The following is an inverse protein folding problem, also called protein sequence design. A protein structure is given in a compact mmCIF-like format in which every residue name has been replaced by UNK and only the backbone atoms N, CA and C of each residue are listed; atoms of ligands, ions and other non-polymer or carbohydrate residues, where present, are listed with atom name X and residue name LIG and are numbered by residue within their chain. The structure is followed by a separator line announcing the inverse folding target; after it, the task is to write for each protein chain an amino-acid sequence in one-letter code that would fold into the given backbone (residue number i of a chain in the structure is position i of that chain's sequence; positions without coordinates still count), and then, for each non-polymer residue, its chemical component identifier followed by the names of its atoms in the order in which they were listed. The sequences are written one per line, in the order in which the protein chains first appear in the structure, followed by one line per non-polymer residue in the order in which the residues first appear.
data_IF_704286226966
#
_entry.id   IF_704286226966
#
_cell.length_a   1.000
_cell.length_b   1.000
_cell.length_c   1.000
_cell.angle_alpha   90.00
_cell.angle_beta   90.00
_cell.angle_gamma   90.00
#
_symmetry.space_group_name_H-M   'P 1'
#
loop_
_entity.id
_entity.type
_entity.pdbx_description
1 polymer ?
#
# COMPACT_ATOMS: atom_id res chain seq x y z
N UNK A 1 35.13 20.85 14.39
CA UNK A 1 34.16 20.51 15.00
C UNK A 1 33.08 21.06 13.82
N UNK A 2 32.09 20.40 13.69
CA UNK A 2 30.52 20.90 13.01
C UNK A 2 30.10 21.94 13.67
N UNK A 3 29.99 23.04 12.36
CA UNK A 3 29.60 24.41 13.14
C UNK A 3 27.86 24.49 12.24
N UNK A 4 26.85 25.00 13.48
CA UNK A 4 25.40 25.52 12.40
C UNK A 4 24.89 26.87 12.28
N UNK A 5 24.61 26.56 11.25
CA UNK A 5 24.43 27.80 10.57
C UNK A 5 23.14 28.43 10.87
N UNK A 6 22.98 29.71 11.70
CA UNK A 6 21.65 30.35 12.35
C UNK A 6 20.80 30.55 11.08
N UNK A 7 20.85 31.11 10.16
CA UNK A 7 19.97 31.52 8.42
C UNK A 7 19.41 30.21 8.05
N UNK A 8 19.83 28.49 8.36
CA UNK A 8 19.64 27.54 7.99
C UNK A 8 18.54 26.79 9.24
N UNK A 9 18.76 27.49 10.03
CA UNK A 9 17.60 26.79 11.24
C UNK A 9 16.53 26.90 11.33
N UNK A 10 15.91 25.91 10.74
CA UNK A 10 14.49 25.70 10.86
C UNK A 10 13.50 26.09 12.67
N UNK A 11 13.26 27.27 12.71
CA UNK A 11 12.89 27.30 14.19
C UNK A 11 11.07 27.28 14.78
N UNK A 12 10.17 27.09 13.77
CA UNK A 12 9.22 27.23 13.40
C UNK A 12 8.88 26.30 12.17
N UNK A 13 7.20 25.96 12.77
CA UNK A 13 6.31 24.85 11.96
C UNK A 13 6.23 25.95 10.50
N UNK A 14 5.79 25.61 9.86
CA UNK A 14 5.94 24.01 8.99
C UNK A 14 7.80 23.58 8.75
N UNK A 15 8.44 23.05 8.96
CA UNK A 15 9.55 21.98 9.28
C UNK A 15 9.93 21.27 7.88
N UNK A 16 10.77 21.38 7.41
CA UNK A 16 11.32 20.84 6.09
C UNK A 16 12.52 20.08 5.82
N UNK A 17 12.21 18.53 5.83
CA UNK A 17 13.02 17.62 6.09
C UNK A 17 12.53 16.11 5.45
N UNK A 18 14.10 16.04 4.88
CA UNK A 18 14.08 14.47 3.77
C UNK A 18 13.06 14.65 2.94
N UNK A 19 12.83 16.04 2.10
CA UNK A 19 11.88 16.06 0.84
C UNK A 19 9.90 16.64 1.34
N UNK A 20 9.89 15.85 2.80
CA UNK A 20 8.32 16.44 3.49
C UNK A 20 8.60 18.00 4.19
N UNK A 21 6.97 18.19 4.24
CA UNK A 21 6.88 19.23 4.92
C UNK A 21 6.24 19.02 6.11
N UNK A 22 6.37 18.96 7.28
CA UNK A 22 5.62 18.71 8.65
C UNK A 22 5.39 19.89 8.87
N UNK A 23 4.22 19.79 9.90
CA UNK A 23 3.48 20.84 10.47
C UNK A 23 3.14 20.21 11.60
N UNK A 24 2.32 20.78 12.57
CA UNK A 24 2.19 20.40 13.93
C UNK A 24 1.19 19.09 13.67
N UNK A 25 0.62 18.68 12.89
CA UNK A 25 -0.28 17.69 13.01
C UNK A 25 -0.34 17.08 11.57
N UNK A 26 0.05 17.67 10.54
CA UNK A 26 -0.06 16.82 9.47
C UNK A 26 1.60 16.93 8.52
N UNK A 27 1.63 15.84 7.88
CA UNK A 27 2.91 15.44 7.17
C UNK A 27 2.44 15.60 5.45
N UNK A 28 2.87 16.22 4.86
CA UNK A 28 2.61 16.13 3.40
C UNK A 28 4.76 16.09 2.64
N UNK A 29 4.16 15.56 1.48
CA UNK A 29 5.37 15.88 0.17
C UNK A 29 5.72 16.90 -0.01
N UNK A 30 7.28 17.64 0.14
CA UNK A 30 7.19 19.02 -0.62
C UNK A 30 6.94 18.79 -1.95
N UNK A 31 6.38 20.15 -2.53
CA UNK A 31 6.18 20.29 -3.97
C UNK A 31 6.93 19.38 -5.01
N UNK A 32 6.60 18.55 -5.15
CA UNK A 32 7.36 17.37 -6.14
C UNK A 32 6.76 18.73 -7.90
N UNK A 33 8.25 18.73 -8.51
CA UNK A 33 7.91 18.93 -9.87
C UNK A 33 7.29 17.44 -10.54
N UNK A 34 6.23 17.04 -10.42
CA UNK A 34 5.71 16.03 -11.35
C UNK A 34 5.85 16.46 -12.74
N UNK A 35 7.07 15.54 -13.56
CA UNK A 35 7.15 16.50 -14.98
C UNK A 35 6.27 15.89 -15.82
N UNK A 36 5.24 17.17 -15.86
CA UNK A 36 3.87 16.58 -16.96
C UNK A 36 3.81 16.31 -18.31
N UNK A 37 5.81 16.27 -19.33
CA UNK A 37 5.72 15.83 -20.09
C UNK A 37 6.76 14.80 -20.37
N UNK A 38 7.36 13.78 -19.47
CA UNK A 38 8.53 13.02 -19.68
C UNK A 38 8.71 12.62 -21.52
N UNK A 39 9.72 12.59 -22.19
CA UNK A 39 10.02 12.79 -23.37
C UNK A 39 10.79 10.60 -23.48
N UNK A 40 11.70 11.16 -22.61
CA UNK A 40 12.63 10.10 -22.57
C UNK A 40 12.65 8.99 -21.32
N UNK A 41 12.86 7.65 -21.74
CA UNK A 41 12.67 6.44 -20.65
C UNK A 41 13.48 7.03 -19.41
N UNK A 42 14.13 7.83 -19.29
CA UNK A 42 14.93 8.28 -18.20
C UNK A 42 14.07 9.50 -17.67
N UNK A 43 13.52 10.44 -18.50
CA UNK A 43 12.51 11.01 -17.50
C UNK A 43 11.32 10.33 -17.09
N UNK A 44 10.85 9.46 -17.21
CA UNK A 44 9.88 8.63 -17.00
C UNK A 44 10.31 7.97 -15.68
N UNK A 45 12.02 7.14 -15.69
CA UNK A 45 12.08 6.80 -14.60
C UNK A 45 11.88 7.61 -13.27
N UNK A 46 12.66 8.57 -13.42
CA UNK A 46 12.74 10.31 -12.44
C UNK A 46 11.00 10.32 -11.86
N UNK A 47 10.16 10.52 -12.82
CA UNK A 47 8.78 10.55 -12.51
C UNK A 47 8.40 9.64 -11.33
N UNK A 48 8.89 8.40 -11.64
CA UNK A 48 8.22 7.37 -11.31
C UNK A 48 8.62 6.81 -10.10
N UNK A 49 10.25 6.85 -9.60
CA UNK A 49 10.87 7.62 -8.11
C UNK A 49 10.74 8.31 -7.46
N UNK A 50 9.95 9.34 -8.23
CA UNK A 50 9.25 10.51 -7.45
C UNK A 50 7.99 10.20 -7.04
N UNK A 51 6.91 9.39 -7.80
CA UNK A 51 5.88 9.16 -7.45
C UNK A 51 6.06 7.77 -6.29
N UNK A 52 6.97 7.01 -6.28
CA UNK A 52 7.03 5.57 -5.75
C UNK A 52 7.62 6.35 -4.18
N UNK A 53 8.58 7.80 -3.88
CA UNK A 53 8.49 8.06 -2.65
C UNK A 53 7.50 8.70 -2.14
N UNK A 54 6.54 9.41 -2.72
CA UNK A 54 5.71 9.79 -2.10
C UNK A 54 4.29 8.67 -1.52
N UNK A 55 4.26 7.98 -2.54
CA UNK A 55 3.12 7.02 -1.96
C UNK A 55 2.56 7.10 -0.77
N UNK A 56 3.75 6.18 0.17
CA UNK A 56 2.97 6.22 1.47
C UNK A 56 2.41 7.58 2.08
N UNK A 57 2.60 8.44 1.61
CA UNK A 57 1.71 9.62 2.48
C UNK A 57 0.17 10.04 1.64
N UNK A 58 0.61 9.63 0.27
CA UNK A 58 -1.03 10.07 -0.19
C UNK A 58 -1.70 8.80 -1.22
N UNK A 59 -1.37 7.74 -0.71
CA UNK A 59 -2.17 6.47 -0.77
C UNK A 59 -2.29 6.55 -1.78
N UNK A 60 -1.79 6.30 -3.16
CA UNK A 60 -1.40 6.48 -4.70
C UNK A 60 -1.15 4.74 -4.94
N UNK A 61 -2.67 3.68 -5.60
CA UNK A 61 -2.52 2.31 -5.70
C UNK A 61 -1.49 1.72 -7.08
N UNK A 62 -1.04 0.81 -6.88
CA UNK A 62 -0.47 0.15 -7.77
C UNK A 62 -1.18 0.60 -9.38
N UNK A 63 -3.20 0.01 -8.93
CA UNK A 63 -3.95 0.61 -10.26
C UNK A 63 -3.24 2.21 -10.82
N UNK A 64 -3.68 2.72 -9.62
CA UNK A 64 -3.73 4.20 -9.94
C UNK A 64 -2.53 4.45 -10.79
N UNK A 65 -1.75 3.75 -10.44
CA UNK A 65 -0.02 4.26 -10.79
C UNK A 65 0.57 2.95 -12.25
N UNK A 66 -0.78 2.12 -12.73
CA UNK A 66 0.06 1.12 -13.80
C UNK A 66 -0.24 1.39 -15.15
N UNK A 67 -1.04 2.19 -15.36
CA UNK A 67 -0.67 3.06 -16.73
C UNK A 67 0.53 3.83 -17.31
N UNK A 68 1.13 4.67 -16.13
CA UNK A 68 2.57 4.78 -16.24
C UNK A 68 3.85 3.50 -16.10
N UNK A 69 3.22 2.78 -15.49
CA UNK A 69 4.38 1.58 -15.27
C UNK A 69 4.73 0.92 -16.58
N UNK A 70 3.38 0.87 -17.45
CA UNK A 70 3.45 0.02 -18.94
C UNK A 70 4.35 0.79 -19.60
N UNK A 71 4.75 2.17 -20.13
CA UNK A 71 5.59 3.28 -20.52
C UNK A 71 6.94 2.72 -20.05
N UNK A 72 7.73 1.86 -18.93
CA UNK A 72 8.61 1.99 -18.86
C UNK A 72 9.08 0.60 -19.74
N UNK A 73 8.47 -0.29 -20.29
CA UNK A 73 8.19 -1.27 -20.98
C UNK A 73 9.42 -1.12 -22.43
N UNK A 74 10.05 -1.68 -22.94
CA UNK A 74 11.35 -1.75 -24.04
C UNK A 74 11.96 -1.26 -24.03
N UNK A 75 13.08 -1.96 -24.11
CA UNK A 75 14.77 -1.66 -24.23
C UNK A 75 15.23 -0.93 -22.80
N UNK A 76 16.66 -1.08 -22.53
CA UNK A 76 17.29 -0.56 -21.61
C UNK A 76 17.96 0.82 -22.11
N UNK A 77 17.84 1.43 -23.30
CA UNK A 77 18.20 3.08 -23.39
C UNK A 77 17.36 3.58 -22.76
N UNK A 78 17.96 4.67 -22.13
CA UNK A 78 17.43 5.91 -21.09
C UNK A 78 16.74 6.25 -21.92
N UNK A 79 17.83 7.30 -22.61
CA UNK A 79 17.59 7.93 -24.00
C UNK A 79 16.49 7.44 -25.15
N UNK A 80 15.92 6.53 -25.25
CA UNK A 80 14.92 6.08 -26.50
C UNK A 80 13.76 6.70 -26.07
N UNK A 81 12.82 7.17 -27.11
CA UNK A 81 11.85 8.49 -26.71
C UNK A 81 10.88 7.47 -26.05
N UNK A 82 9.89 8.16 -25.47
CA UNK A 82 8.74 7.57 -24.90
C UNK A 82 7.53 8.78 -25.25
N UNK A 83 6.45 8.15 -25.64
CA UNK A 83 4.92 9.39 -26.09
C UNK A 83 4.45 8.80 -24.59
N UNK A 84 3.69 9.70 -24.24
CA UNK A 84 2.45 10.20 -22.79
C UNK A 84 1.57 9.92 -23.40
N UNK A 85 0.45 8.30 -23.29
CA UNK A 85 -0.29 8.04 -23.76
C UNK A 85 -1.50 8.92 -22.89
N UNK A 86 -2.43 8.95 -23.27
CA UNK A 86 -4.06 9.63 -22.53
C UNK A 86 -4.15 9.48 -21.10
N UNK A 87 -4.31 7.69 -20.55
CA UNK A 87 -4.23 7.26 -19.70
C UNK A 87 -2.92 7.36 -18.78
N UNK A 88 -1.64 7.59 -19.43
CA UNK A 88 -0.72 7.83 -18.39
C UNK A 88 -0.72 9.28 -17.82
N UNK A 89 -0.95 9.92 -18.53
CA UNK A 89 -1.72 11.81 -18.19
C UNK A 89 -2.34 11.73 -17.39
N UNK A 90 -3.55 11.21 -17.03
CA UNK A 90 -4.58 10.91 -15.98
C UNK A 90 -3.90 10.60 -14.76
N UNK A 91 -2.60 9.38 -14.82
CA UNK A 91 -1.86 9.44 -13.72
C UNK A 91 -1.43 10.38 -13.03
N UNK A 92 -0.45 11.31 -14.18
CA UNK A 92 0.29 12.25 -13.32
C UNK A 92 -0.55 13.65 -12.78
N UNK A 93 -1.91 13.82 -13.50
CA UNK A 93 -3.05 14.52 -13.12
C UNK A 93 -3.61 14.20 -11.75
N UNK A 94 -3.77 12.66 -11.67
CA UNK A 94 -4.26 12.30 -9.85
C UNK A 94 -3.19 12.21 -9.41
N UNK A 95 -1.79 12.50 -9.28
CA UNK A 95 -0.87 12.42 -8.38
C UNK A 95 -0.59 13.87 -8.02
N UNK A 96 -1.05 14.41 -9.00
CA UNK A 96 -1.00 16.20 -8.98
C UNK A 96 -2.13 16.59 -7.71
N UNK A 97 -3.09 16.12 -8.25
CA UNK A 97 -4.61 16.10 -6.77
C UNK A 97 -4.33 15.78 -6.29
N UNK A 98 -3.63 14.33 -6.00
CA UNK A 98 -3.61 13.96 -4.99
C UNK A 98 -2.43 14.66 -3.46
N UNK A 99 -1.40 14.95 -4.41
CA UNK A 99 -0.34 15.98 -3.54
C UNK A 99 -0.99 17.08 -2.96
N UNK A 100 -2.32 17.92 -3.66
CA UNK A 100 -2.67 18.83 -3.31
C UNK A 100 -3.88 18.76 -1.88
N UNK A 101 -4.49 17.12 -2.19
CA UNK A 101 -5.86 17.30 -1.54
C UNK A 101 -5.07 15.76 -0.29
N UNK A 102 -4.53 15.14 -0.44
CA UNK A 102 -4.12 14.07 0.34
C UNK A 102 -2.96 14.71 1.81
N UNK A 103 -2.70 14.20 2.50
CA UNK A 103 -1.54 14.14 4.04
C UNK A 103 -2.06 13.28 5.05
N UNK A 104 -0.88 12.86 5.37
CA UNK A 104 -0.34 12.31 6.56
C UNK A 104 -0.95 12.93 7.81
N UNK A 105 -0.69 12.14 8.69
CA UNK A 105 -0.77 13.20 10.11
C UNK A 105 0.60 12.39 10.98
N UNK A 106 0.93 13.69 12.06
CA UNK A 106 1.72 12.75 12.99
C UNK A 106 1.05 12.00 14.06
N UNK A 107 1.60 10.90 14.45
CA UNK A 107 1.11 10.10 15.19
C UNK A 107 0.90 10.22 16.38
N UNK A 108 -0.41 10.22 17.22
CA UNK A 108 -0.51 10.96 18.49
C UNK A 108 -0.06 9.35 19.65
N UNK A 109 0.48 9.93 20.65
CA UNK A 109 1.38 9.05 21.47
C UNK A 109 0.19 8.02 22.35
N UNK A 110 -0.96 9.00 22.34
CA UNK A 110 -2.34 8.66 23.21
C UNK A 110 -2.94 7.39 22.71
N UNK A 111 -2.81 7.27 21.41
CA UNK A 111 -3.66 6.39 20.50
C UNK A 111 -3.21 5.26 20.10
N UNK A 112 -3.31 4.15 20.04
CA UNK A 112 -3.06 2.88 19.61
C UNK A 112 -2.55 2.78 17.95
N UNK A 113 -2.01 2.07 17.64
CA UNK A 113 -1.76 1.67 15.69
C UNK A 113 -2.74 0.87 15.52
N UNK A 114 -3.55 1.02 14.50
CA UNK A 114 -4.47 -0.05 13.70
C UNK A 114 -4.12 0.15 12.41
N UNK A 115 -4.51 -1.28 11.49
CA UNK A 115 -4.02 -1.93 10.45
C UNK A 115 -5.48 -2.22 9.80
N UNK A 116 -5.08 -1.93 8.56
CA UNK A 116 -6.26 -2.20 7.36
C UNK A 116 -5.93 -2.65 6.28
N UNK A 117 -6.34 -4.14 5.74
CA UNK A 117 -5.95 -4.27 3.94
C UNK A 117 -7.54 -3.73 3.70
N UNK A 118 -6.84 -3.16 2.33
CA UNK A 118 -8.31 -2.73 1.57
C UNK A 118 -8.19 -2.99 0.29
N UNK A 119 -8.93 -2.38 -0.91
CA UNK A 119 -9.03 -3.01 -2.16
C UNK A 119 -9.51 -4.50 -2.30
N UNK A 120 -8.86 -5.33 -3.74
CA UNK A 120 -9.83 -6.84 -4.18
C UNK A 120 -8.44 -7.31 -4.62
N UNK A 121 -8.29 -8.29 -4.22
CA UNK A 121 -7.34 -9.15 -5.22
C UNK A 121 -6.94 -8.88 -6.35
N UNK A 122 -5.96 -8.92 -6.99
CA UNK A 122 -4.91 -9.37 -6.40
C UNK A 122 -4.28 -7.63 -6.62
N UNK A 123 -4.90 -7.12 -6.36
CA UNK A 123 -4.54 -5.21 -6.08
C UNK A 123 -4.38 -4.90 -4.45
N UNK A 124 -4.44 -5.86 -4.18
CA UNK A 124 -4.52 -5.30 -2.07
C UNK A 124 -3.99 -3.87 -1.91
N UNK A 125 -3.93 -3.25 -0.70
CA UNK A 125 -2.97 -2.29 -0.17
C UNK A 125 -3.54 -2.30 1.31
N UNK A 126 -2.83 -1.29 1.87
CA UNK A 126 -2.89 -0.71 2.95
C UNK A 126 -2.63 0.20 3.91
N UNK A 127 -3.53 0.43 5.46
CA UNK A 127 -3.11 1.48 5.56
C UNK A 127 -2.97 1.44 7.66
N UNK A 128 -1.83 1.63 7.90
CA UNK A 128 -1.46 2.13 9.56
C UNK A 128 -2.24 3.39 9.46
N UNK A 129 -2.93 3.21 10.84
CA UNK A 129 -3.72 4.25 11.14
C UNK A 129 -3.75 4.23 12.35
N UNK A 130 -4.56 5.27 12.94
CA UNK A 130 -4.84 5.69 14.62
C UNK A 130 -6.49 6.41 14.44
N UNK A 131 -7.11 5.94 15.94
CA UNK A 131 -8.42 6.38 15.96
C UNK A 131 -8.83 7.83 14.78
N UNK A 132 -10.32 7.48 14.72
CA UNK A 132 -10.82 8.56 13.75
C UNK A 132 -10.06 9.22 12.48
N UNK A 133 -9.29 7.91 11.96
CA UNK A 133 -8.33 8.33 10.54
C UNK A 133 -7.51 9.12 10.39
N UNK A 134 -6.46 9.11 11.65
CA UNK A 134 -5.29 9.74 11.69
C UNK A 134 -4.05 8.55 10.84
N UNK A 135 -4.51 9.26 9.29
CA UNK A 135 -3.49 8.58 8.64
C UNK A 135 -1.87 8.59 8.70
N UNK A 136 -1.52 7.51 9.05
CA UNK A 136 0.06 7.54 9.50
C UNK A 136 1.21 7.25 8.17
N UNK A 137 0.98 5.91 7.63
CA UNK A 137 1.38 5.36 6.19
C UNK A 137 0.51 4.70 5.33
N UNK A 138 0.40 4.79 4.27
CA UNK A 138 0.10 3.22 3.24
C UNK A 138 1.35 2.63 3.07
N UNK A 139 1.21 1.24 3.14
CA UNK A 139 1.86 0.39 2.75
C UNK A 139 1.42 -0.85 1.46
N UNK A 140 1.98 -0.82 0.78
CA UNK A 140 1.73 -1.47 -0.37
C UNK A 140 2.98 -3.01 -0.75
N UNK A 141 2.35 -3.89 -1.17
CA UNK A 141 2.89 -4.85 -1.88
C UNK A 141 3.89 -4.54 -3.32
N UNK A 142 5.29 -4.91 -3.66
CA UNK A 142 6.20 -4.60 -4.20
C UNK A 142 4.87 -5.02 -5.96
N UNK A 143 5.63 -3.95 -6.54
CA UNK A 143 5.32 -3.72 -7.85
C UNK A 143 5.38 -5.00 -9.09
N UNK A 144 6.77 -5.44 -8.77
CA UNK A 144 6.35 -6.70 -9.39
C UNK A 144 6.33 -7.84 -8.59
N UNK A 145 5.05 -9.19 -8.51
CA UNK A 145 5.34 -9.89 -8.08
C UNK A 145 6.52 -10.65 -8.11
N UNK A 146 6.68 -11.77 -7.05
CA UNK A 146 7.91 -12.87 -7.18
C UNK A 146 7.22 -14.03 -7.79
N UNK A 147 5.82 -14.09 -8.01
CA UNK A 147 4.89 -15.44 -8.57
C UNK A 147 4.12 -14.94 -9.91
N UNK A 148 3.75 -16.00 -11.12
CA UNK A 148 2.96 -15.16 -11.98
C UNK A 148 1.19 -15.50 -11.25
N UNK A 149 1.34 -16.07 -10.30
CA UNK A 149 0.10 -16.50 -9.84
C UNK A 149 0.00 -16.37 -8.37
N UNK A 150 -0.24 -15.17 -7.46
CA UNK A 150 -0.75 -15.36 -6.08
C UNK A 150 -2.05 -14.96 -5.64
N UNK A 151 -2.40 -16.24 -4.80
CA UNK A 151 -3.72 -16.55 -4.02
C UNK A 151 -3.94 -15.39 -3.24
N UNK A 152 -5.10 -14.50 -2.71
CA UNK A 152 -5.42 -13.29 -2.30
C UNK A 152 -4.87 -13.34 -1.20
N UNK A 153 -5.09 -14.63 -0.69
CA UNK A 153 -4.42 -14.90 1.01
C UNK A 153 -2.57 -14.65 1.25
N UNK A 154 -2.15 -15.16 -0.03
CA UNK A 154 -0.67 -14.83 0.08
C UNK A 154 -0.59 -14.04 -0.05
N UNK A 155 -1.30 -12.77 -0.70
CA UNK A 155 -0.77 -11.46 -0.92
C UNK A 155 -1.39 -10.59 0.25
N UNK A 156 -2.50 -10.82 0.85
CA UNK A 156 -2.97 -10.44 2.22
C UNK A 156 -1.67 -10.35 3.28
N UNK A 157 -1.08 -12.01 3.55
CA UNK A 157 0.55 -12.29 4.48
C UNK A 157 1.35 -11.71 4.01
N UNK A 158 1.81 -11.08 2.90
CA UNK A 158 2.25 -10.31 2.64
C UNK A 158 2.20 -9.07 2.78
N UNK A 159 1.38 -8.46 2.91
CA UNK A 159 0.71 -7.13 3.66
C UNK A 159 0.84 -7.15 5.10
N UNK A 160 0.43 -8.34 5.86
CA UNK A 160 0.39 -8.13 7.33
C UNK A 160 1.94 -8.48 7.66
N UNK A 161 2.63 -9.10 7.10
CA UNK A 161 3.92 -8.87 7.32
C UNK A 161 4.99 -7.88 7.04
N UNK A 162 4.69 -6.55 6.13
CA UNK A 162 5.09 -5.54 6.21
C UNK A 162 4.85 -4.60 6.83
N UNK A 163 3.23 -4.60 7.23
CA UNK A 163 2.88 -3.39 8.25
C UNK A 163 3.27 -3.59 9.17
N UNK A 164 3.71 -4.83 9.83
CA UNK A 164 3.87 -5.19 11.43
C UNK A 164 5.46 -4.65 11.35
N UNK A 165 5.95 -4.78 10.54
CA UNK A 165 7.56 -4.91 10.09
C UNK A 165 7.82 -3.38 10.04
N UNK A 166 6.63 -2.85 9.26
CA UNK A 166 7.26 -1.09 9.11
C UNK A 166 7.09 -0.20 10.67
N UNK A 167 5.68 -0.92 11.11
CA UNK A 167 5.49 0.08 12.46
C UNK A 167 6.43 -0.64 13.58
N UNK A 168 7.39 -1.75 13.92
CA UNK A 168 8.19 -1.91 14.60
C UNK A 168 9.44 -0.69 14.02
N UNK A 169 9.46 -0.65 12.63
CA UNK A 169 10.75 0.37 12.39
C UNK A 169 10.40 1.48 12.84
N UNK A 170 8.93 1.87 12.75
CA UNK A 170 9.03 3.34 13.27
C UNK A 170 8.51 3.60 14.58
N UNK A 171 7.85 2.52 15.46
CA UNK A 171 7.44 2.93 16.63
C UNK A 171 8.27 1.17 17.74
N UNK A 172 8.49 0.72 17.34
CA UNK A 172 9.55 -0.40 18.07
C UNK A 172 7.98 -1.55 18.96
N UNK A 173 6.32 -1.38 18.02
CA UNK A 173 5.58 -1.84 19.06
C UNK A 173 4.70 -2.34 17.52
N UNK A 174 3.07 -3.11 17.57
CA UNK A 174 2.43 -3.84 17.09
C UNK A 174 1.17 -3.25 16.99
N UNK A 175 0.38 -3.85 16.23
CA UNK A 175 -0.65 -2.95 15.77
C UNK A 175 -1.48 -3.38 17.31
N UNK A 176 -2.55 -2.73 17.95
CA UNK A 176 -3.43 -3.24 18.48
C UNK A 176 -4.51 -3.84 17.88
N UNK A 177 -5.19 -3.63 16.67
CA UNK A 177 -6.33 -4.13 15.84
C UNK A 177 -5.85 -4.40 14.55
N UNK A 178 -5.87 -5.35 13.79
CA UNK A 178 -5.69 -6.03 12.36
C UNK A 178 -6.59 -6.73 11.20
N UNK A 179 -6.78 -5.39 10.55
CA UNK A 179 -8.39 -5.30 10.52
C UNK A 179 -8.40 -6.33 8.54
N UNK A 180 -8.75 -7.60 8.61
CA UNK A 180 -8.46 -9.01 7.26
C UNK A 180 -9.83 -8.66 6.71
N UNK A 181 -9.88 -8.21 5.32
CA UNK A 181 -10.96 -9.23 4.40
C UNK A 181 -11.56 -10.57 4.83
N UNK A 182 -11.05 -11.09 5.71
CA UNK A 182 -11.88 -12.41 6.09
C UNK A 182 -12.82 -12.82 7.01
N UNK A 183 -13.98 -13.10 6.70
CA UNK A 183 -15.05 -13.34 7.53
C UNK A 183 -14.41 -14.11 9.26
N UNK A 184 -14.36 -13.15 9.93
CA UNK A 184 -14.13 -13.75 11.62
C UNK A 184 -14.48 -15.05 11.79
N UNK A 185 -15.79 -15.96 11.21
CA UNK A 185 -16.01 -17.05 11.70
C UNK A 185 -15.41 -18.26 11.04
N UNK A 186 -14.67 -17.34 9.91
CA UNK A 186 -13.70 -18.20 9.22
C UNK A 186 -12.33 -18.15 9.08
N UNK A 187 -11.76 -17.34 10.12
CA UNK A 187 -10.62 -17.23 10.81
C UNK A 187 -9.87 -18.11 10.82
N UNK A 188 -10.53 -19.13 12.01
CA UNK A 188 -9.72 -20.39 12.48
C UNK A 188 -9.46 -21.56 11.81
N UNK A 189 -10.57 -21.78 10.71
CA UNK A 189 -10.33 -22.27 9.62
C UNK A 189 -9.34 -21.59 8.65
N UNK A 190 -9.48 -20.60 8.38
CA UNK A 190 -8.48 -19.96 7.38
C UNK A 190 -7.28 -19.98 7.80
N UNK A 191 -6.70 -19.95 9.24
CA UNK A 191 -5.68 -20.11 10.06
C UNK A 191 -4.79 -21.47 9.45
N UNK A 192 -5.76 -21.91 10.20
CA UNK A 192 -5.73 -24.22 10.36
C UNK A 192 -5.15 -24.04 8.31
N UNK A 193 -5.69 -23.81 7.41
CA UNK A 193 -5.07 -24.11 6.49
C UNK A 193 -3.86 -23.35 5.40
N UNK A 194 -3.83 -22.50 6.56
CA UNK A 194 -2.74 -21.44 5.84
C UNK A 194 -1.60 -20.94 6.46
N UNK A 195 -0.81 -21.90 6.97
CA UNK A 195 0.69 -21.95 7.24
C UNK A 195 1.21 -20.57 7.09
N UNK A 196 1.09 -19.95 6.36
CA UNK A 196 1.72 -17.89 6.10
C UNK A 196 1.03 -17.49 6.63
N UNK A 197 -0.43 -17.78 6.76
CA UNK A 197 -0.62 -16.58 7.40
C UNK A 197 -1.00 -16.91 9.07
N UNK A 198 -0.23 -18.39 9.34
CA UNK A 198 -0.20 -18.46 10.90
C UNK A 198 1.25 -17.72 11.41
N UNK A 199 2.19 -17.95 10.44
CA UNK A 199 3.70 -17.41 10.43
C UNK A 199 3.54 -15.74 10.73
N UNK A 200 2.74 -15.05 9.66
CA UNK A 200 2.24 -13.63 9.39
C UNK A 200 1.69 -12.99 10.89
N UNK A 201 1.30 -13.88 11.41
CA UNK A 201 0.22 -13.37 12.88
C UNK A 201 1.48 -13.98 14.27
N UNK A 202 1.99 -15.00 13.90
CA UNK A 202 3.04 -15.12 15.14
C UNK A 202 3.19 -14.02 16.02
N UNK A 203 2.86 -14.67 17.20
CA UNK A 203 3.21 -13.70 18.27
C UNK A 203 2.44 -12.77 18.06
N UNK A 204 1.53 -12.18 17.27
CA UNK A 204 0.62 -11.22 17.55
C UNK A 204 -0.76 -11.15 18.74
N UNK A 205 -0.27 -9.77 19.41
CA UNK A 205 -0.88 -10.21 20.37
C UNK A 205 -2.82 -9.05 20.96
N UNK A 206 -2.59 -8.20 19.84
CA UNK A 206 -4.02 -7.53 19.35
C UNK A 206 -4.69 -8.65 18.57
N UNK A 207 -6.28 -7.37 18.03
CA UNK A 207 -7.52 -7.90 17.90
C UNK A 207 -7.17 -8.49 16.31
N UNK A 208 -7.41 -9.28 15.80
CA UNK A 208 -8.32 -9.73 14.63
C UNK A 208 -9.79 -9.24 14.00
N UNK A 209 -9.83 -8.61 13.23
CA UNK A 209 -11.13 -8.41 13.38
C UNK A 209 -11.84 -8.13 11.17
N UNK A 210 -12.97 -8.64 10.96
CA UNK A 210 -13.56 -7.91 9.82
C UNK A 210 -14.08 -6.94 9.86
N UNK A 211 -14.89 -6.23 11.06
CA UNK A 211 -15.37 -5.40 11.20
C UNK A 211 -14.24 -3.83 11.14
N UNK A 212 -14.43 -3.07 9.97
CA UNK A 212 -13.68 -2.40 10.08
C UNK A 212 -14.25 -0.91 10.97
N UNK A 213 -13.37 0.21 10.90
CA UNK A 213 -14.08 1.43 11.93
C UNK A 213 -15.18 1.95 10.72
N UNK A 214 -16.15 2.82 11.21
CA UNK A 214 -17.04 3.60 10.53
C UNK A 214 -16.92 4.69 9.98
N UNK A 215 -15.98 4.72 8.43
CA UNK A 215 -15.44 5.34 7.47
C UNK A 215 -15.45 5.25 6.16
N UNK A 216 -15.99 6.30 5.99
CA UNK A 216 -16.38 6.58 4.51
C UNK A 216 -15.48 5.38 3.03
N UNK A 217 -14.39 5.97 3.40
CA UNK A 217 -13.12 5.22 2.80
C UNK A 217 -13.13 3.99 2.71
N UNK A 218 -13.42 3.69 4.33
CA UNK A 218 -13.46 2.12 4.27
C UNK A 218 -14.32 1.35 4.45
N UNK A 219 -15.50 2.05 3.98
CA UNK A 219 -16.78 1.51 3.41
C UNK A 219 -16.60 1.12 1.09
N UNK A 220 -16.00 2.34 1.15
CA UNK A 220 -15.81 1.96 -0.80
C UNK A 220 -14.56 1.06 -0.78
N UNK A 221 -13.71 0.90 0.08
CA UNK A 221 -12.38 0.05 -0.07
C UNK A 221 -12.51 -0.91 0.36
N UNK A 222 -12.97 -1.17 1.52
CA UNK A 222 -12.84 -2.61 2.03
C UNK A 222 -13.90 -3.79 1.41
N UNK A 223 -13.33 -4.70 0.89
CA UNK A 223 -14.14 -5.83 0.17
C UNK A 223 -13.68 -7.16 0.83
N UNK A 224 -14.69 -7.60 1.43
CA UNK A 224 -14.42 -9.33 2.55
C UNK A 224 -14.59 -10.35 1.14
N UNK A 225 -13.23 -10.90 1.00
CA UNK A 225 -12.73 -11.98 0.34
C UNK A 225 -13.81 -13.14 0.19
N UNK A 226 -14.27 -13.64 -1.02
CA UNK A 226 -15.01 -14.63 -1.20
C UNK A 226 -14.88 -15.86 -0.78
N UNK A 227 -15.86 -16.79 0.41
CA UNK A 227 -15.43 -18.25 0.52
C UNK A 227 -14.86 -19.18 -0.60
N UNK A 228 -13.68 -19.83 0.06
CA UNK A 228 -13.26 -21.06 -0.99
C UNK A 228 -14.44 -21.93 -1.50
N UNK A 229 -14.86 -21.89 -2.17
CA UNK A 229 -15.85 -23.13 -3.25
C UNK A 229 -15.11 -24.36 -2.97
N UNK A 230 -13.90 -24.58 -3.44
CA UNK A 230 -13.10 -25.95 -3.69
C UNK A 230 -12.98 -27.21 -2.47
N UNK A 231 -13.70 -28.35 -2.69
CA UNK A 231 -13.47 -29.26 -1.96
C UNK A 231 -12.11 -29.79 -2.03
N UNK A 232 -11.71 -30.13 -0.85
CA UNK A 232 -10.48 -31.38 -0.51
C UNK A 232 -10.99 -32.59 -0.55
N UNK A 233 -12.07 -33.19 -0.63
CA UNK A 233 -12.12 -34.54 -1.61
C UNK A 233 -13.01 -34.05 -2.62
N UNK A 234 -13.07 -35.02 -3.71
CA UNK A 234 -13.92 -35.34 -4.75
C UNK A 234 -15.24 -35.54 -4.58
N UNK A 235 -16.09 -34.48 -5.52
CA UNK A 235 -17.61 -34.32 -5.11
C UNK A 235 -17.74 -35.98 -5.46
N UNK A 236 -18.75 -36.38 -4.75
CA UNK A 236 -19.85 -37.36 -4.74
C UNK A 236 -20.90 -37.47 -5.50
N UNK A 237 -20.99 -37.94 -7.06
CA UNK A 237 -21.74 -37.41 -8.35
C UNK A 237 -21.47 -36.49 -8.90
N UNK A 238 -19.96 -36.04 -9.07
CA UNK A 238 -19.94 -34.55 -9.86
C UNK A 238 -19.58 -35.43 -11.07
N UNK A 239 -19.43 -34.82 -12.16
CA UNK A 239 -18.87 -34.90 -13.31
C UNK A 239 -17.15 -34.55 -13.34
N UNK A 240 -16.61 -35.86 -13.90
CA UNK A 240 -14.91 -35.68 -13.61
C UNK A 240 -14.59 -35.25 -14.74
N UNK A 241 -13.88 -34.42 -15.28
CA UNK A 241 -13.75 -33.67 -16.46
C UNK A 241 -12.11 -34.14 -16.35
N UNK A 242 -11.44 -34.97 -17.45
CA UNK A 242 -9.97 -34.74 -17.24
C UNK A 242 -9.53 -33.66 -18.77
N UNK A 243 -8.61 -33.26 -18.68
CA UNK A 243 -8.17 -32.37 -19.77
C UNK A 243 -6.74 -32.69 -19.92
N UNK A 244 -6.04 -32.60 -21.03
CA UNK A 244 -4.55 -32.29 -21.10
C UNK A 244 -4.03 -30.83 -22.45
N UNK A 245 -2.92 -30.62 -21.99
CA UNK A 245 -2.36 -29.38 -22.97
C UNK A 245 -1.45 -30.21 -23.66
N UNK A 246 -1.29 -29.59 -25.24
CA UNK A 246 -0.31 -30.11 -25.96
C UNK A 246 0.75 -29.35 -25.95
#
# INVERSE_FOLDING_TARGET
GFELQLDKTQKTCPWKDLGLKIAETTIMPQKISIKDNPRTLQELHQLYGSLNWVRPWLGLTIEDLAPLFNLLGGGGDLTAPRSLMAEARKVIELASDATSKRQAHRYLPTLPFEFIVLGKAPHFHTLIFQDSLVIIEWVFLPHQPSKTISMPQELMVGLVIRGRARLRTLCGCDFSCIFLPIVVDQLEQVLQLNESLQFALDSYLGQISSHHPKHKLFNETFSILPKEVQSRKPLQDALTLFTDGS
#
